data_IF_074353100905
#
_entry.id   IF_074353100905
#
_cell.length_a   1.000
_cell.length_b   1.000
_cell.length_c   1.000
_cell.angle_alpha   90.00
_cell.angle_beta   90.00
_cell.angle_gamma   90.00
#
_symmetry.space_group_name_H-M   'P 1'
#
loop_
_entity.id
_entity.type
_entity.pdbx_description
1 polymer ?
#
# COMPACT_ATOMS: atom_id res chain seq x y z
N UNK A 1 -17.67 16.52 -0.47
CA UNK A 1 -18.37 15.65 0.48
C UNK A 1 -17.32 14.86 1.39
N UNK A 2 -17.85 14.02 2.28
CA UNK A 2 -17.09 13.09 2.73
C UNK A 2 -16.65 11.77 1.80
N UNK A 3 -17.51 11.97 0.77
CA UNK A 3 -17.41 10.85 -0.10
C UNK A 3 -16.31 10.76 -1.47
N UNK A 4 -16.11 12.58 -1.49
CA UNK A 4 -15.67 12.89 -2.41
C UNK A 4 -13.90 13.09 -1.92
N UNK A 5 -14.13 12.97 -0.54
CA UNK A 5 -12.85 12.83 -0.20
C UNK A 5 -11.85 11.63 0.06
N UNK A 6 -12.48 10.61 0.03
CA UNK A 6 -12.67 8.87 0.25
C UNK A 6 -12.17 8.61 -1.46
N UNK A 7 -13.06 9.43 -2.42
CA UNK A 7 -13.14 9.36 -3.75
C UNK A 7 -11.60 9.60 -3.98
N UNK A 8 -10.82 11.18 -3.47
CA UNK A 8 -9.94 11.60 -3.81
C UNK A 8 -8.72 10.94 -3.54
N UNK A 9 -8.54 10.63 -2.31
CA UNK A 9 -7.59 9.10 -1.73
C UNK A 9 -7.38 8.06 -2.31
N UNK A 10 -8.34 7.96 -2.49
CA UNK A 10 -8.65 6.18 -3.60
C UNK A 10 -7.88 6.69 -4.90
N UNK A 11 -8.40 7.72 -5.58
CA UNK A 11 -7.62 8.37 -6.95
C UNK A 11 -5.69 8.53 -6.41
N UNK A 12 -5.42 8.89 -5.60
CA UNK A 12 -4.29 9.07 -5.29
C UNK A 12 -3.16 8.15 -5.04
N UNK A 13 -3.88 6.65 -4.20
CA UNK A 13 -3.68 5.68 -3.95
C UNK A 13 -3.05 4.44 -5.65
N UNK A 14 -4.39 4.64 -6.12
CA UNK A 14 -4.41 4.48 -7.35
C UNK A 14 -3.11 5.18 -8.62
N UNK A 15 -2.54 6.37 -8.27
CA UNK A 15 -1.73 7.02 -8.93
C UNK A 15 -0.88 6.27 -8.09
N UNK A 16 -0.41 6.37 -7.02
CA UNK A 16 1.09 5.61 -6.06
C UNK A 16 1.12 4.34 -6.93
N UNK A 17 -0.10 3.68 -6.58
CA UNK A 17 0.21 2.22 -7.42
C UNK A 17 1.19 1.80 -9.09
N UNK A 18 0.46 2.76 -9.57
CA UNK A 18 0.92 3.24 -11.18
C UNK A 18 2.61 3.77 -10.94
N UNK A 19 2.64 4.49 -10.29
CA UNK A 19 3.88 5.31 -9.96
C UNK A 19 5.38 3.73 -9.49
N UNK A 20 4.62 2.65 -8.95
CA UNK A 20 5.57 1.71 -8.51
C UNK A 20 6.38 2.51 -7.32
N UNK A 21 6.39 3.36 -6.57
CA UNK A 21 7.23 4.18 -5.41
C UNK A 21 6.14 3.29 -4.11
N UNK A 22 7.50 2.75 -3.17
CA UNK A 22 7.03 2.17 -1.80
C UNK A 22 6.33 3.26 -0.95
N UNK A 23 7.40 3.93 -0.93
CA UNK A 23 6.86 5.18 -0.05
C UNK A 23 5.42 5.88 -0.16
N UNK A 24 5.61 6.01 -1.69
CA UNK A 24 3.97 6.60 -2.18
C UNK A 24 3.01 6.07 -1.49
N UNK A 25 3.31 4.85 -1.97
CA UNK A 25 1.78 3.67 -1.38
C UNK A 25 1.84 3.37 -0.21
N UNK A 26 2.45 3.37 0.55
CA UNK A 26 2.37 4.01 2.14
C UNK A 26 1.67 5.24 2.45
N UNK A 27 2.41 5.75 2.20
CA UNK A 27 1.67 6.97 2.89
C UNK A 27 0.24 7.21 1.67
N UNK A 28 -0.02 7.16 0.43
CA UNK A 28 -1.46 7.06 0.18
C UNK A 28 -2.21 6.18 0.75
N UNK A 29 -1.95 5.32 1.40
CA UNK A 29 -2.59 4.47 2.01
C UNK A 29 -2.72 4.69 3.59
N UNK A 30 -1.94 5.33 4.25
CA UNK A 30 -2.18 5.99 5.53
C UNK A 30 -3.23 7.30 5.31
N UNK A 31 -3.39 7.65 4.01
CA UNK A 31 -4.43 8.75 4.21
C UNK A 31 -5.35 8.36 3.84
N UNK A 32 -5.44 7.45 2.69
CA UNK A 32 -7.02 6.71 2.75
C UNK A 32 -7.72 6.07 3.71
N UNK A 33 -6.56 5.30 4.86
CA UNK A 33 -7.32 4.84 6.16
C UNK A 33 -8.16 5.92 6.82
N UNK A 34 -7.38 7.07 7.38
CA UNK A 34 -7.83 8.14 7.46
C UNK A 34 -9.25 8.66 7.13
N UNK A 35 -9.11 8.55 5.79
CA UNK A 35 -10.37 9.79 5.91
C UNK A 35 -11.64 7.92 5.59
N UNK A 36 -11.55 7.09 5.12
CA UNK A 36 -12.05 5.65 5.71
C UNK A 36 -12.83 5.84 7.28
N UNK A 37 -11.78 6.09 8.13
CA UNK A 37 -12.46 5.89 9.79
C UNK A 37 -13.06 7.07 9.87
N UNK A 38 -12.70 8.30 9.28
CA UNK A 38 -13.71 9.32 9.48
C UNK A 38 -14.80 9.29 8.61
N UNK A 39 -15.04 8.90 7.39
CA UNK A 39 -16.60 8.14 6.51
C UNK A 39 -17.26 7.26 7.45
N UNK A 40 -16.63 6.22 8.63
CA UNK A 40 -17.02 5.21 8.98
C UNK A 40 -18.00 6.30 10.20
N UNK A 41 -17.63 7.43 11.17
CA UNK A 41 -17.94 7.95 12.05
C UNK A 41 -19.41 8.85 11.29
N UNK A 42 -19.40 8.94 10.16
CA UNK A 42 -20.46 9.93 9.58
C UNK A 42 -21.65 9.51 9.00
N UNK A 43 -22.66 10.24 9.37
CA UNK A 43 -23.96 9.42 8.50
C UNK A 43 -23.65 9.53 6.97
N UNK A 44 -24.26 8.69 6.26
CA UNK A 44 -24.72 8.15 5.00
C UNK A 44 -26.00 9.76 4.90
N UNK A 45 -25.48 10.25 3.20
CA UNK A 45 -26.70 11.02 3.21
C UNK A 45 -27.89 10.08 2.45
N UNK A 46 -28.64 10.42 2.84
CA UNK A 46 -30.48 9.47 1.93
C UNK A 46 -29.92 9.33 0.29
N UNK A 47 -29.81 8.72 0.11
CA UNK A 47 -30.03 8.62 -1.53
C UNK A 47 -28.78 8.04 -2.32
N UNK A 48 -27.29 8.61 -1.16
CA UNK A 48 -26.23 8.24 -1.66
C UNK A 48 -25.89 6.30 -0.61
N UNK A 49 -26.50 5.53 -1.02
CA UNK A 49 -26.25 4.26 0.28
C UNK A 49 -25.38 3.61 -0.79
N UNK A 50 -25.88 3.16 -2.15
CA UNK A 50 -25.24 2.56 -2.93
C UNK A 50 -24.50 3.07 -3.85
N UNK A 51 -23.72 4.35 -4.18
CA UNK A 51 -22.36 5.16 -3.72
C UNK A 51 -21.52 4.53 -2.57
N UNK A 52 -21.79 5.14 -1.91
CA UNK A 52 -21.16 4.64 -0.23
C UNK A 52 -20.28 3.07 -0.63
N UNK A 53 -21.81 1.97 -0.88
CA UNK A 53 -21.19 0.65 -0.80
C UNK A 53 -19.97 0.32 -1.91
N UNK A 54 -20.21 1.10 -3.15
CA UNK A 54 -19.51 0.78 -4.41
C UNK A 54 -18.13 1.58 -4.07
N UNK A 55 -18.24 2.52 -3.24
CA UNK A 55 -16.84 3.32 -3.05
C UNK A 55 -16.10 2.37 -2.25
N UNK A 56 -16.64 1.68 -0.80
CA UNK A 56 -16.42 1.01 -0.04
C UNK A 56 -15.37 -0.14 -0.71
N UNK A 57 -16.61 -0.37 -1.08
CA UNK A 57 -16.16 -2.47 -2.01
C UNK A 57 -14.67 -2.07 -2.86
N UNK A 58 -14.83 -0.80 -3.37
CA UNK A 58 -13.50 -0.80 -4.63
C UNK A 58 -12.29 -0.03 -3.71
N UNK A 59 -12.10 0.88 -2.61
CA UNK A 59 -11.30 1.41 -1.41
C UNK A 59 -10.74 -0.40 -0.91
N UNK A 60 -11.74 -1.30 -0.30
CA UNK A 60 -10.97 -2.81 0.09
C UNK A 60 -10.02 -3.23 -0.51
N UNK A 61 -10.21 -3.27 -1.86
CA UNK A 61 -10.03 -4.11 -2.92
C UNK A 61 -8.43 -3.60 -3.72
N UNK A 62 -8.43 -2.01 -3.75
CA UNK A 62 -6.87 -1.19 -3.81
C UNK A 62 -5.90 -1.11 -2.63
N UNK A 63 -6.80 -1.37 -1.30
CA UNK A 63 -5.89 -1.69 0.20
C UNK A 63 -5.25 -3.13 -0.46
N UNK A 64 -5.84 -4.24 -0.91
CA UNK A 64 -5.47 -5.59 -0.77
C UNK A 64 -4.20 -5.35 -1.99
N UNK A 65 -4.61 -4.89 -3.12
CA UNK A 65 -3.72 -4.95 -4.49
C UNK A 65 -2.49 -4.10 -3.69
N UNK A 66 -2.35 -2.84 -2.89
CA UNK A 66 -1.52 -2.18 -2.28
C UNK A 66 -0.58 -3.08 -1.34
N UNK A 67 -1.00 -3.46 -0.42
CA UNK A 67 -0.60 -4.55 0.52
C UNK A 67 0.61 -5.53 -0.53
N UNK A 68 -0.30 -6.04 -1.50
CA UNK A 68 0.45 -6.95 -2.34
C UNK A 68 1.97 -6.79 -3.01
N UNK A 69 1.33 -4.76 -3.53
CA UNK A 69 2.88 -4.59 -4.06
C UNK A 69 3.78 -3.88 -3.68
N UNK A 70 3.29 -3.61 -2.38
CA UNK A 70 4.64 -3.37 -1.04
C UNK A 70 5.26 -4.46 -0.40
N UNK A 71 4.82 -5.75 -0.47
CA UNK A 71 5.41 -6.90 -0.42
C UNK A 71 6.45 -7.00 -1.55
N UNK A 72 6.05 -7.33 -2.86
CA UNK A 72 6.29 -7.70 -3.99
C UNK A 72 7.81 -6.69 -4.05
N UNK A 73 7.75 -4.87 -3.98
CA UNK A 73 8.55 -4.37 -4.10
C UNK A 73 9.82 -4.38 -2.81
N UNK A 74 9.90 -4.95 -1.67
CA UNK A 74 10.19 -5.46 -0.62
C UNK A 74 10.88 -6.60 -0.82
N UNK A 75 10.43 -6.92 -1.32
CA UNK A 75 11.19 -8.74 -2.18
C UNK A 75 12.38 -8.44 -3.10
N UNK A 76 11.79 -7.79 -4.02
CA UNK A 76 12.56 -7.53 -4.79
C UNK A 76 13.89 -6.06 -4.96
N UNK A 77 13.62 -5.42 -3.71
CA UNK A 77 14.79 -4.45 -2.97
C UNK A 77 15.80 -5.43 -2.09
N UNK A 78 15.37 -6.64 -1.62
CA UNK A 78 15.98 -7.38 -0.68
C UNK A 78 16.82 -8.01 -1.81
N UNK A 79 15.95 -8.79 -3.12
CA UNK A 79 16.68 -10.02 -3.62
C UNK A 79 18.04 -8.94 -4.76
N UNK A 80 17.77 -7.69 -4.70
CA UNK A 80 18.81 -6.93 -5.87
C UNK A 80 19.94 -6.22 -4.36
N UNK A 81 19.32 -5.84 -2.85
CA UNK A 81 20.99 -6.16 -2.18
C UNK A 81 21.38 -6.97 -1.92
N UNK A 82 21.05 -8.54 -1.97
CA UNK A 82 21.73 -9.81 -1.68
C UNK A 82 22.82 -10.05 -2.96
N UNK A 83 22.04 -10.19 -4.26
CA UNK A 83 22.51 -9.94 -5.54
C UNK A 83 23.61 -9.23 -5.40
N UNK A 84 23.97 -8.44 -5.18
CA UNK A 84 25.34 -7.03 -4.95
C UNK A 84 25.97 -7.66 -3.72
N UNK A 85 25.69 -7.84 -2.95
CA UNK A 85 26.50 -8.78 -2.18
C UNK A 85 27.58 -10.24 -2.64
N UNK A 86 26.20 -10.79 -3.19
CA UNK A 86 26.82 -11.99 -3.99
C UNK A 86 28.31 -11.48 -5.29
N UNK A 87 27.65 -10.44 -5.63
CA UNK A 87 28.75 -9.82 -6.67
C UNK A 87 30.00 -9.21 -6.29
N UNK A 88 29.68 -8.62 -5.20
CA UNK A 88 30.85 -8.38 -3.96
C UNK A 88 31.95 -8.78 -3.45
N UNK A 89 31.25 -10.50 -3.33
CA UNK A 89 31.88 -11.36 -2.40
C UNK A 89 32.12 -11.24 -0.78
N UNK A 90 30.84 -9.96 -0.43
CA UNK A 90 30.57 -9.81 0.66
C UNK A 90 30.09 -10.39 1.56
N UNK A 91 29.77 -12.16 1.04
CA UNK A 91 28.48 -13.16 1.85
C UNK A 91 29.38 -12.81 3.43
N UNK A 92 28.73 -12.68 4.27
CA UNK A 92 29.08 -13.09 6.09
C UNK A 92 29.33 -14.96 5.65
N UNK A 93 30.73 -15.06 5.15
CA UNK A 93 30.96 -16.40 5.91
C UNK A 93 30.14 -17.09 7.31
N UNK A 94 29.15 -17.68 6.82
CA UNK A 94 28.84 -18.32 8.20
C UNK A 94 29.42 -18.80 9.35
N UNK A 95 29.18 -18.49 10.55
CA UNK A 95 29.75 -18.70 11.89
C UNK A 95 30.85 -20.14 11.10
N UNK A 96 31.91 -19.41 11.54
CA UNK A 96 33.20 -20.98 11.41
C UNK A 96 32.29 -21.73 12.53
N UNK A 97 32.20 -23.20 12.26
CA UNK A 97 32.31 -24.24 12.79
C UNK A 97 33.54 -24.40 13.95
N UNK A 98 33.84 -24.25 15.03
CA UNK A 98 34.48 -24.67 15.83
C UNK A 98 34.53 -25.33 16.25
N UNK A 99 34.85 -27.07 15.84
CA UNK A 99 35.72 -27.95 16.05
C UNK A 99 35.93 -28.12 17.60
#
# INVERSE_FOLDING_TARGET
MMLDDVQSRLDTLVDALDGHDAGAIIAATEELATAVILFRGAGIPRGSEQRAQLLIGKTLRQLEAAAIRVNVLKDWTRQRIDRNHDIRGTHPRGAALSY
#
